data_IF_953341527594
#
_entry.id   IF_953341527594
#
_cell.length_a   1.000
_cell.length_b   1.000
_cell.length_c   1.000
_cell.angle_alpha   90.00
_cell.angle_beta   90.00
_cell.angle_gamma   90.00
#
_symmetry.space_group_name_H-M   'P 1'
#
loop_
_entity.id
_entity.type
_entity.pdbx_description
1 polymer ?
#
# COMPACT_ATOMS: atom_id res chain seq x y z
N UNK A 1 -7.90 -14.31 -0.77
CA UNK A 1 -7.06 -14.47 -1.55
C UNK A 1 -6.45 -13.04 -1.56
N UNK A 2 -5.62 -12.40 -1.75
CA UNK A 2 -5.40 -10.66 -0.86
C UNK A 2 -4.96 -10.50 -2.26
N UNK A 3 -5.14 -9.03 -2.57
CA UNK A 3 -4.87 -8.41 -4.18
C UNK A 3 -3.91 -7.23 -3.87
N UNK A 4 -3.12 -7.24 -4.58
CA UNK A 4 -2.00 -6.40 -4.08
C UNK A 4 -1.25 -5.74 -5.33
N UNK A 5 -0.98 -4.08 -5.15
CA UNK A 5 -0.71 -3.53 -6.59
C UNK A 5 0.22 -3.25 -7.00
N UNK A 6 1.51 -3.39 -7.98
CA UNK A 6 2.34 -2.73 -8.21
C UNK A 6 2.19 -1.52 -8.76
N UNK A 7 3.15 -0.34 -8.55
CA UNK A 7 3.43 0.69 -9.45
C UNK A 7 4.90 0.93 -9.49
N UNK A 8 4.70 1.69 -10.16
CA UNK A 8 6.79 2.23 -10.96
C UNK A 8 6.70 3.54 -11.07
N UNK A 9 7.48 4.29 -9.75
CA UNK A 9 7.39 5.82 -9.88
C UNK A 9 8.81 6.13 -9.80
N UNK A 10 9.48 6.90 -10.85
CA UNK A 10 10.39 7.23 -10.66
C UNK A 10 12.10 6.45 -10.27
N UNK A 11 11.63 4.97 -11.10
CA UNK A 11 12.40 3.88 -10.53
C UNK A 11 12.17 3.37 -9.19
N UNK A 12 11.33 3.64 -8.55
CA UNK A 12 10.37 3.02 -7.19
C UNK A 12 10.00 2.21 -7.81
N UNK A 13 9.58 0.99 -6.59
CA UNK A 13 8.56 0.59 -6.93
C UNK A 13 7.90 0.14 -5.53
N UNK A 14 6.40 0.46 -5.88
CA UNK A 14 5.37 0.63 -4.53
C UNK A 14 4.43 -0.77 -4.64
N UNK A 15 4.42 -0.53 -3.61
CA UNK A 15 2.83 -2.23 -3.77
C UNK A 15 1.87 -1.65 -2.13
N UNK A 16 0.44 -1.29 -2.94
CA UNK A 16 -0.35 -0.93 -2.58
C UNK A 16 -1.32 -2.33 -2.24
N UNK A 17 -1.86 -2.01 -1.10
CA UNK A 17 -2.73 -2.81 -0.20
C UNK A 17 -4.10 -2.40 0.40
N UNK A 18 -5.13 -2.76 0.22
CA UNK A 18 -6.84 -2.38 0.45
C UNK A 18 -7.01 -3.17 1.85
N UNK A 19 -6.94 -2.62 2.71
CA UNK A 19 -7.24 -2.97 3.81
C UNK A 19 -8.50 -2.44 4.62
N UNK A 20 -9.00 -1.77 3.41
CA UNK A 20 -10.62 -0.58 3.86
C UNK A 20 -11.44 -1.70 4.51
N UNK A 21 -11.59 -2.68 3.96
CA UNK A 21 -12.78 -3.25 4.18
C UNK A 21 -12.62 -4.26 5.57
N UNK A 22 -13.70 -4.47 6.97
CA UNK A 22 -13.66 -5.39 7.73
C UNK A 22 -13.09 -6.62 7.71
N UNK A 23 -12.48 -6.79 8.94
CA UNK A 23 -11.76 -7.89 8.59
C UNK A 23 -10.58 -8.43 7.57
N UNK A 24 -9.95 -6.89 6.84
CA UNK A 24 -9.05 -7.22 6.37
C UNK A 24 -8.32 -7.48 6.92
N UNK A 25 -6.47 -8.13 6.28
CA UNK A 25 -5.70 -8.64 6.85
C UNK A 25 -4.83 -6.87 7.01
N UNK A 26 -4.53 -6.69 8.02
CA UNK A 26 -3.80 -5.93 8.39
C UNK A 26 -1.81 -6.27 8.29
N UNK A 27 -1.21 -6.24 7.55
CA UNK A 27 0.51 -6.81 7.69
C UNK A 27 0.76 -6.12 8.74
N UNK A 28 1.76 -6.79 9.71
CA UNK A 28 2.57 -6.17 10.87
C UNK A 28 3.94 -6.49 10.13
N UNK A 29 4.87 -5.80 11.00
CA UNK A 29 6.54 -5.70 10.34
C UNK A 29 6.80 -6.78 9.73
N UNK A 30 6.18 -8.25 10.16
CA UNK A 30 7.25 -9.56 9.44
C UNK A 30 6.51 -9.74 8.40
N UNK A 31 5.45 -9.59 8.36
CA UNK A 31 4.31 -9.85 7.29
C UNK A 31 4.58 -8.73 6.24
N UNK A 32 4.67 -7.12 6.28
CA UNK A 32 5.37 -6.23 5.43
C UNK A 32 6.98 -6.74 4.65
N UNK A 33 8.32 -7.59 5.48
CA UNK A 33 9.12 -7.91 5.25
C UNK A 33 9.01 -8.43 4.42
N UNK A 34 8.34 -10.09 4.74
CA UNK A 34 7.90 -10.86 4.19
C UNK A 34 7.47 -10.64 2.34
N UNK A 35 6.14 -9.32 2.21
CA UNK A 35 6.10 -9.21 0.98
C UNK A 35 6.49 -8.47 0.28
N UNK A 36 7.74 -7.54 0.84
CA UNK A 36 8.65 -6.67 0.23
C UNK A 36 9.83 -7.32 -0.40
N UNK A 37 10.25 -8.72 0.09
CA UNK A 37 11.10 -9.63 -0.28
C UNK A 37 11.13 -9.75 -1.44
N UNK A 38 11.92 -9.09 -2.82
CA UNK A 38 12.50 -9.39 -3.99
C UNK A 38 11.87 -10.81 -4.05
N UNK A 39 12.81 -12.19 -3.21
CA UNK A 39 13.08 -13.73 -4.00
C UNK A 39 11.84 -14.85 -3.48
N UNK A 40 11.16 -13.83 -2.01
CA UNK A 40 10.35 -14.92 -1.65
C UNK A 40 8.88 -13.84 -1.90
N UNK A 41 8.55 -12.89 -1.78
CA UNK A 41 7.54 -11.77 -1.99
C UNK A 41 7.06 -11.45 -3.37
N UNK A 42 6.64 -10.69 -3.46
CA UNK A 42 6.35 -9.52 -4.64
C UNK A 42 7.57 -8.88 -4.70
N UNK A 43 8.25 -8.17 -4.31
CA UNK A 43 9.28 -6.96 -4.01
C UNK A 43 8.83 -6.01 -4.40
N UNK A 44 9.73 -4.76 -3.36
CA UNK A 44 8.70 -3.76 -3.26
C UNK A 44 10.20 -2.40 -2.68
N UNK A 45 9.77 -0.98 -3.01
CA UNK A 45 10.98 -0.31 -2.35
C UNK A 45 9.71 0.52 -0.98
N UNK A 46 8.95 0.19 -1.37
CA UNK A 46 7.75 1.06 -0.29
C UNK A 46 6.10 0.07 -0.28
N UNK A 47 5.90 0.23 0.82
CA UNK A 47 4.54 -0.62 1.02
C UNK A 47 3.62 0.44 1.69
N UNK A 48 2.70 0.38 0.86
CA UNK A 48 1.34 1.24 0.68
C UNK A 48 -0.05 0.56 1.79
N UNK A 49 -0.38 0.70 2.55
CA UNK A 49 -1.55 0.03 3.31
C UNK A 49 -3.11 1.28 3.37
N UNK A 50 -4.30 1.27 2.57
CA UNK A 50 -4.94 1.88 2.76
C UNK A 50 -5.81 1.38 3.75
N UNK A 51 -6.31 1.83 4.84
CA UNK A 51 -7.25 1.43 5.72
C UNK A 51 -8.33 2.06 6.10
N UNK A 52 -8.48 3.44 5.42
CA UNK A 52 -9.57 4.42 5.38
C UNK A 52 -10.19 4.17 4.43
N UNK A 53 -11.69 4.98 4.49
CA UNK A 53 -13.09 4.95 4.08
C UNK A 53 -12.53 6.23 2.92
N UNK A 54 -13.68 6.43 2.20
CA UNK A 54 -13.74 7.56 1.48
C UNK A 54 -13.72 9.06 2.33
N UNK A 55 -14.46 8.81 3.42
CA UNK A 55 -14.74 9.77 4.21
C UNK A 55 -13.61 10.50 5.39
N UNK A 56 -12.92 8.88 5.84
CA UNK A 56 -12.14 9.19 6.57
C UNK A 56 -10.93 8.33 5.88
N UNK A 57 -9.60 9.16 5.15
CA UNK A 57 -8.72 8.43 4.31
C UNK A 57 -7.49 8.17 5.71
N UNK A 58 -7.28 6.50 5.71
CA UNK A 58 -6.04 6.50 6.24
C UNK A 58 -4.91 5.56 5.23
N UNK A 59 -3.61 6.03 5.50
CA UNK A 59 -3.35 5.44 4.59
C UNK A 59 -1.38 5.12 5.86
N UNK A 60 -1.47 4.07 5.76
CA UNK A 60 -0.05 3.19 6.33
C UNK A 60 1.15 3.07 5.68
N UNK A 61 2.31 3.65 5.67
CA UNK A 61 3.23 3.34 4.72
C UNK A 61 4.28 3.13 5.45
N UNK A 62 4.91 1.70 5.20
CA UNK A 62 5.91 1.21 5.49
C UNK A 62 7.36 0.93 4.13
N UNK A 63 8.31 0.83 4.91
CA UNK A 63 9.60 0.37 4.73
C UNK A 63 9.78 -0.86 4.10
N UNK A 64 10.12 -1.72 3.06
CA UNK A 64 10.70 -2.83 2.72
C UNK A 64 11.12 -3.68 4.41
N UNK A 65 11.86 -3.16 4.88
CA UNK A 65 12.34 -3.99 6.35
C UNK A 65 11.31 -3.86 7.07
N UNK A 66 10.25 -3.44 7.05
CA UNK A 66 8.97 -3.36 7.61
C UNK A 66 8.46 -1.97 8.82
N UNK A 67 9.20 -1.20 8.37
CA UNK A 67 9.45 -0.08 9.68
C UNK A 67 8.77 0.50 9.17
N UNK A 68 7.69 1.52 9.93
CA UNK A 68 6.48 2.40 9.85
C UNK A 68 7.69 3.82 9.53
N UNK A 69 7.28 4.54 8.25
CA UNK A 69 7.53 5.63 7.30
C UNK A 69 6.46 6.89 7.55
N UNK A 70 6.79 8.04 7.65
CA UNK A 70 6.43 8.86 7.26
C UNK A 70 5.75 9.16 6.16
N UNK A 71 4.29 9.36 5.39
CA UNK A 71 3.62 9.26 3.75
C UNK A 71 4.80 10.68 3.73
N UNK A 72 5.10 10.53 2.15
CA UNK A 72 5.98 11.40 1.54
C UNK A 72 4.94 11.95 0.03
N UNK A 73 5.24 12.89 -0.61
CA UNK A 73 4.71 13.39 -1.81
C UNK A 73 4.10 11.93 -2.80
N UNK A 74 5.30 11.43 -2.89
CA UNK A 74 5.45 10.65 -4.04
C UNK A 74 4.29 9.26 -3.77
N UNK A 75 4.10 8.73 -2.27
CA UNK A 75 3.51 7.94 -1.84
C UNK A 75 1.80 8.21 -2.08
N UNK A 76 1.56 9.97 -1.68
CA UNK A 76 0.31 9.98 -2.20
C UNK A 76 -0.25 10.12 -3.51
N UNK A 77 0.74 10.46 -4.28
CA UNK A 77 0.85 10.21 -5.66
C UNK A 77 0.43 8.92 -6.32
N UNK A 78 0.77 7.83 -5.74
CA UNK A 78 0.56 6.79 -6.39
C UNK A 78 -0.68 6.19 -5.77
N UNK A 79 -1.17 6.18 -4.05
CA UNK A 79 -2.37 6.02 -3.58
C UNK A 79 -3.60 6.54 -4.60
N UNK A 80 -3.47 8.15 -4.81
CA UNK A 80 -4.25 8.27 -5.63
C UNK A 80 -4.68 8.09 -6.63
N UNK A 81 -3.72 7.94 -8.03
CA UNK A 81 -3.53 7.01 -8.61
C UNK A 81 -4.37 5.79 -8.60
N UNK A 82 -4.27 4.67 -7.57
CA UNK A 82 -4.88 3.34 -7.09
C UNK A 82 -6.59 4.33 -6.38
N UNK A 83 -6.37 4.73 -6.09
CA UNK A 83 -7.65 5.27 -5.63
C UNK A 83 -8.46 5.73 -6.70
N UNK A 84 -8.12 6.25 -7.65
CA UNK A 84 -9.30 6.65 -8.94
C UNK A 84 -8.78 5.29 -10.09
N UNK A 85 -8.34 4.31 -9.83
CA UNK A 85 -8.01 3.12 -11.18
C UNK A 85 -9.23 1.86 -10.48
N UNK A 86 -9.14 2.12 -9.01
CA UNK A 86 -10.29 1.21 -8.20
C UNK A 86 -11.32 1.24 -7.80
N UNK A 87 -11.83 2.49 -8.28
CA UNK A 87 -13.37 3.51 -8.49
C UNK A 87 -13.62 3.59 -6.87
N UNK A 88 -12.93 3.86 -5.75
CA UNK A 88 -13.05 4.05 -4.26
C UNK A 88 -13.02 5.03 -3.67
N UNK A 89 -12.59 6.32 -4.55
CA UNK A 89 -13.01 7.45 -4.64
C UNK A 89 -13.90 7.95 -5.74
N UNK A 90 -14.73 9.30 -5.11
CA UNK A 90 -15.53 10.04 -6.09
C UNK A 90 -15.40 11.64 -6.44
N UNK A 91 -14.84 11.66 -7.60
CA UNK A 91 -14.17 12.90 -8.37
C UNK A 91 -12.62 12.90 -7.86
N UNK A 92 -12.07 13.81 -8.63
CA UNK A 92 -10.56 14.11 -8.15
C UNK A 92 -10.67 15.34 -6.91
N UNK A 93 -11.80 16.47 -7.11
CA UNK A 93 -11.59 16.95 -6.02
C UNK A 93 -11.94 16.76 -4.40
N UNK A 94 -12.12 15.35 -4.32
CA UNK A 94 -12.92 14.94 -2.58
C UNK A 94 -11.38 14.24 -2.38
N UNK A 95 -10.86 13.52 -3.43
CA UNK A 95 -9.35 13.27 -3.34
C UNK A 95 -8.42 14.17 -3.08
N UNK A 96 -8.64 15.34 -3.28
CA UNK A 96 -7.18 16.30 -2.88
C UNK A 96 -7.57 17.05 -1.66
N UNK A 97 -9.26 17.22 -1.61
CA UNK A 97 -10.04 17.59 0.21
C UNK A 97 -9.04 16.44 0.90
N UNK A 98 -9.61 15.45 0.90
CA UNK A 98 -8.82 14.09 2.02
C UNK A 98 -7.43 14.30 1.76
N UNK A 99 -6.45 14.36 0.72
CA UNK A 99 -5.32 14.38 1.00
C UNK A 99 -4.15 15.33 1.07
N UNK A 100 -5.06 16.74 0.88
CA UNK A 100 -4.42 17.74 0.64
C UNK A 100 -4.05 18.49 -0.65
N UNK A 101 -4.78 19.63 -1.33
CA UNK A 101 -4.43 20.19 -2.65
C UNK A 101 -3.40 19.85 -3.21
N UNK A 102 -2.19 20.20 -2.84
CA UNK A 102 -0.57 20.09 -3.07
C UNK A 102 -0.18 18.97 -3.76
N UNK A 103 -0.57 17.88 -2.51
CA UNK A 103 0.01 16.17 -3.39
C UNK A 103 -1.45 15.65 -4.40
N UNK A 104 -2.23 16.11 -4.54
CA UNK A 104 -3.26 15.94 -5.72
C UNK A 104 -2.70 16.53 -6.96
N UNK A 105 -2.64 17.86 -6.90
CA UNK A 105 -1.75 18.65 -8.45
C UNK A 105 -0.51 17.91 -8.90
N UNK A 106 0.39 17.38 -7.86
CA UNK A 106 1.75 16.61 -8.47
C UNK A 106 1.60 14.98 -8.77
N UNK A 107 0.14 14.61 -8.78
CA UNK A 107 -0.12 13.20 -8.79
C UNK A 107 -0.71 13.05 -10.28
N UNK A 108 -1.59 14.40 -10.99
CA UNK A 108 -1.85 14.34 -12.04
C UNK A 108 -0.60 14.81 -13.34
N UNK A 109 0.24 16.13 -12.58
CA UNK A 109 1.39 16.10 -13.57
C UNK A 109 2.28 15.27 -13.42
N UNK A 110 2.68 14.24 -14.76
CA UNK A 110 3.19 13.97 -15.72
C UNK A 110 4.25 12.77 -14.54
N UNK A 111 4.31 11.26 -15.15
CA UNK A 111 5.20 10.49 -15.38
C UNK A 111 4.53 8.97 -15.84
N UNK A 112 5.37 8.29 -16.52
CA UNK A 112 4.59 6.85 -16.88
C UNK A 112 4.92 6.20 -15.83
N UNK A 113 3.46 5.85 -15.27
CA UNK A 113 3.02 5.12 -13.72
C UNK A 113 3.03 3.37 -14.66
N UNK A 114 3.76 2.55 -14.47
CA UNK A 114 3.66 1.17 -15.00
C UNK A 114 2.80 0.72 -13.47
N UNK A 115 1.75 -0.34 -14.10
CA UNK A 115 1.00 -1.05 -13.26
C UNK A 115 1.07 -2.38 -13.38
N UNK A 116 1.11 -3.33 -12.29
CA UNK A 116 0.86 -4.77 -12.66
C UNK A 116 0.17 -5.35 -11.06
N UNK A 117 -0.86 -6.12 -11.05
CA UNK A 117 -1.92 -6.91 -10.42
C UNK A 117 -1.03 -7.42 -9.98
N UNK A 118 -0.69 -8.15 -8.66
CA UNK A 118 -0.82 -9.49 -8.35
C UNK A 118 -1.94 -10.23 -7.08
N UNK A 119 -1.96 -11.17 -7.44
CA UNK A 119 -3.02 -12.22 -6.67
C UNK A 119 -2.14 -12.85 -5.81
N UNK A 120 -2.05 -12.62 -4.53
CA UNK A 120 -1.38 -12.62 -3.22
C UNK A 120 -2.18 -14.07 -3.18
N UNK A 121 -1.28 -15.63 -2.95
CA UNK A 121 -2.29 -16.51 -2.52
C UNK A 121 -2.81 -17.18 -1.49
N UNK A 122 -3.66 -17.74 -1.49
CA UNK A 122 -3.93 -18.02 0.12
C UNK A 122 -2.88 -18.25 1.18
N UNK A 123 -2.06 -19.53 0.76
CA UNK A 123 -1.60 -20.12 0.93
C UNK A 123 0.08 -19.12 1.85
N UNK A 124 0.11 -17.70 0.83
CA UNK A 124 1.04 -16.84 1.36
C UNK A 124 0.75 -15.68 2.15
N UNK A 125 -0.52 -15.11 1.40
CA UNK A 125 -1.24 -14.33 3.16
C UNK A 125 -0.74 -14.83 4.55
N UNK A 126 -1.26 -16.18 4.48
CA UNK A 126 -1.02 -17.52 5.77
C UNK A 126 0.00 -17.53 6.27
N UNK A 127 1.17 -17.10 5.39
CA UNK A 127 2.19 -17.18 6.09
C UNK A 127 2.81 -15.56 6.47
N UNK A 128 2.53 -14.94 5.91
CA UNK A 128 2.76 -13.06 6.05
C UNK A 128 2.20 -13.22 7.78
N UNK A 129 0.37 -13.70 7.89
CA UNK A 129 0.10 -13.63 8.96
C UNK A 129 0.88 -14.42 10.48
N UNK A 130 1.61 -15.75 10.00
CA UNK A 130 1.88 -16.15 10.44
C UNK A 130 3.29 -15.88 11.16
N UNK A 131 4.30 -15.24 10.12
CA UNK A 131 5.44 -14.47 10.48
C UNK A 131 5.41 -13.23 11.45
N UNK A 132 3.92 -12.51 11.48
CA UNK A 132 3.81 -11.82 12.80
C UNK A 132 3.31 -12.20 13.69
N UNK A 133 2.58 -12.82 13.88
CA UNK A 133 1.69 -13.54 15.13
C UNK A 133 3.50 -14.14 15.44
N UNK A 134 4.47 -14.45 14.59
CA UNK A 134 5.44 -15.04 15.43
C UNK A 134 6.33 -14.14 16.58
N UNK A 135 6.22 -13.19 15.19
CA UNK A 135 7.60 -11.97 15.96
C UNK A 135 6.34 -11.30 16.96
N UNK A 136 5.74 -11.27 17.15
CA UNK A 136 4.36 -10.42 18.39
C UNK A 136 5.33 -11.49 19.88
N UNK A 137 4.86 -12.93 19.57
CA UNK A 137 5.21 -13.93 20.69
C UNK A 137 6.42 -13.70 21.10
N UNK A 138 7.47 -13.32 20.35
CA UNK A 138 8.95 -13.24 20.78
C UNK A 138 9.09 -11.76 21.28
N UNK A 139 8.02 -10.73 21.60
CA UNK A 139 8.42 -9.22 22.05
C UNK A 139 7.67 -9.27 23.09
N UNK A 140 6.90 -10.06 23.29
CA UNK A 140 5.65 -10.24 24.72
C UNK A 140 6.43 -10.98 25.61
#
# INVERSE_FOLDING_TARGET
MMMVMSYTVDGKEYLVLNASAEGSYLPGTAGVRLLADRRQGVGADRILVFTGTKAEPSLLVYTPEGEAAKAEPADYKVLVRYLAEEHLAASPAEIAHAFGDRAFVEAFEGGEVARVEFRVTASFALRMREADERAERLVG
#
